data_IF_327910430426
#
_entry.id   IF_327910430426
#
_cell.length_a   1.000
_cell.length_b   1.000
_cell.length_c   1.000
_cell.angle_alpha   90.00
_cell.angle_beta   90.00
_cell.angle_gamma   90.00
#
_symmetry.space_group_name_H-M   'P 1'
#
loop_
_entity.id
_entity.type
_entity.pdbx_description
1 polymer ?
#
# COMPACT_ATOMS: atom_id res chain seq x y z
N UNK A 1 16.73 -0.54 11.05
CA UNK A 1 16.67 -1.03 9.83
C UNK A 1 15.62 -2.51 9.47
N UNK A 2 14.65 -2.60 8.93
CA UNK A 2 13.81 -3.89 8.86
C UNK A 2 13.94 -4.92 7.93
N UNK A 3 14.49 -4.37 6.89
CA UNK A 3 14.89 -5.54 5.48
C UNK A 3 15.94 -4.70 4.72
N UNK A 4 17.15 -4.86 4.25
CA UNK A 4 18.06 -5.02 3.26
C UNK A 4 17.75 -5.92 2.17
N UNK A 5 17.83 -5.95 0.72
CA UNK A 5 17.90 -6.68 -0.61
C UNK A 5 19.32 -6.48 -1.18
N UNK A 6 20.46 -7.09 -1.15
CA UNK A 6 21.73 -6.97 -1.87
C UNK A 6 21.47 -7.68 -3.04
N UNK A 7 21.58 -7.66 -4.31
CA UNK A 7 21.51 -7.63 -5.44
C UNK A 7 21.14 -8.98 -5.60
N UNK A 8 19.42 -8.82 -5.56
CA UNK A 8 18.54 -9.79 -5.80
C UNK A 8 18.35 -10.19 -7.15
N UNK A 9 18.24 -11.35 -7.70
CA UNK A 9 18.24 -12.27 -8.83
C UNK A 9 17.57 -13.50 -8.55
N UNK A 10 16.47 -13.66 -9.35
CA UNK A 10 15.83 -14.64 -9.29
C UNK A 10 15.30 -14.93 -10.82
N UNK A 11 14.80 -16.37 -11.41
CA UNK A 11 15.42 -16.44 -12.53
C UNK A 11 13.92 -17.94 -12.57
N UNK A 12 13.01 -18.09 -12.97
CA UNK A 12 11.96 -19.24 -12.80
C UNK A 12 12.61 -20.19 -14.14
N UNK A 13 12.54 -21.21 -13.35
CA UNK A 13 12.57 -22.44 -14.66
C UNK A 13 14.12 -22.39 -15.21
N UNK A 14 14.67 -21.98 -13.55
CA UNK A 14 16.13 -21.89 -14.55
C UNK A 14 16.73 -23.02 -15.22
N UNK A 15 17.71 -23.16 -16.52
CA UNK A 15 18.09 -23.93 -17.05
C UNK A 15 16.68 -25.13 -18.19
N UNK A 16 15.67 -24.55 -18.01
CA UNK A 16 14.33 -24.81 -19.03
C UNK A 16 14.32 -24.14 -20.15
N UNK A 17 13.56 -24.76 -21.21
CA UNK A 17 12.58 -23.91 -21.93
C UNK A 17 11.94 -22.76 -21.56
N UNK A 18 11.96 -22.82 -20.64
CA UNK A 18 10.58 -21.97 -19.98
C UNK A 18 11.32 -20.02 -18.86
N UNK A 19 12.58 -20.76 -19.18
CA UNK A 19 13.22 -20.02 -18.45
C UNK A 19 13.01 -17.98 -18.23
N UNK A 20 12.67 -17.67 -17.41
CA UNK A 20 12.33 -16.20 -16.89
C UNK A 20 12.91 -16.02 -16.41
N UNK A 21 13.87 -14.53 -16.52
CA UNK A 21 14.43 -13.79 -15.03
C UNK A 21 13.20 -13.08 -14.68
N UNK A 22 12.49 -12.94 -13.32
CA UNK A 22 11.79 -12.14 -12.83
C UNK A 22 12.65 -10.99 -11.88
N UNK A 23 13.72 -11.38 -11.37
CA UNK A 23 14.00 -10.00 -10.52
C UNK A 23 15.98 -9.95 -11.15
N UNK A 24 16.57 -8.90 -11.52
CA UNK A 24 17.60 -8.26 -12.19
C UNK A 24 17.82 -7.48 -11.18
N UNK A 25 19.47 -7.67 -10.35
CA UNK A 25 20.02 -6.93 -9.79
C UNK A 25 19.33 -5.72 -8.73
N UNK A 26 18.08 -6.64 -7.75
CA UNK A 26 17.34 -5.53 -7.09
C UNK A 26 17.99 -5.29 -5.99
N UNK A 27 18.03 -4.14 -5.60
CA UNK A 27 18.77 -3.62 -3.84
C UNK A 27 17.83 -2.27 -3.29
N UNK A 28 17.61 -2.75 -2.13
CA UNK A 28 17.09 -1.56 -1.51
C UNK A 28 17.22 -2.08 0.07
N UNK A 29 16.59 -0.93 1.12
CA UNK A 29 16.62 -0.87 2.33
C UNK A 29 15.20 -0.65 2.62
N UNK A 30 14.22 -1.35 3.91
CA UNK A 30 13.35 -1.02 4.40
C UNK A 30 13.40 -0.56 5.49
N UNK A 31 13.83 0.87 6.37
CA UNK A 31 13.80 1.31 7.49
C UNK A 31 12.91 0.63 8.77
N UNK A 32 12.78 0.75 9.93
CA UNK A 32 11.96 0.49 10.60
C UNK A 32 11.04 1.35 10.94
N UNK A 33 9.83 1.05 10.87
CA UNK A 33 8.63 2.55 11.07
C UNK A 33 8.09 2.72 9.59
N UNK A 34 8.84 2.29 8.51
CA UNK A 34 8.64 2.91 7.34
C UNK A 34 7.14 2.50 6.55
N UNK A 35 6.41 3.76 5.80
CA UNK A 35 5.38 2.77 5.37
C UNK A 35 6.35 3.06 3.62
N UNK A 36 6.27 2.62 2.92
CA UNK A 36 6.96 2.17 1.48
C UNK A 36 5.59 1.48 0.79
N UNK A 37 5.39 2.44 -0.52
CA UNK A 37 4.45 1.36 -1.78
C UNK A 37 5.48 1.01 -2.80
N UNK A 38 5.07 -0.48 -3.03
CA UNK A 38 5.60 -1.02 -4.25
C UNK A 38 5.16 -0.92 -5.43
N UNK A 39 5.20 0.02 -7.04
CA UNK A 39 4.81 -0.15 -7.61
C UNK A 39 4.93 -0.90 -8.79
N UNK A 40 4.43 -0.85 -9.93
CA UNK A 40 4.92 -2.04 -11.68
C UNK A 40 3.72 -2.26 -12.29
N UNK A 41 3.57 -2.34 -13.52
CA UNK A 41 2.80 -3.08 -14.39
C UNK A 41 2.81 -4.58 -13.99
N UNK A 42 1.67 -5.20 -14.21
CA UNK A 42 1.67 -6.36 -13.74
C UNK A 42 2.71 -7.67 -14.77
N UNK A 43 3.68 -7.99 -13.95
CA UNK A 43 4.10 -9.02 -14.58
C UNK A 43 6.18 -8.46 -14.39
N UNK A 44 6.08 -7.00 -13.24
CA UNK A 44 7.18 -6.40 -13.46
C UNK A 44 7.95 -6.90 -12.23
N UNK A 45 7.80 -7.69 -11.60
CA UNK A 45 8.42 -8.98 -10.53
C UNK A 45 8.48 -8.13 -9.27
N UNK A 46 7.00 -7.66 -8.84
CA UNK A 46 6.75 -6.99 -7.42
C UNK A 46 6.53 -8.34 -6.61
N UNK A 47 5.14 -9.34 -7.10
CA UNK A 47 5.06 -10.27 -6.31
C UNK A 47 5.67 -11.48 -6.07
N UNK A 48 7.17 -11.91 -7.08
CA UNK A 48 8.22 -12.19 -6.94
C UNK A 48 8.96 -11.83 -5.88
N UNK A 49 9.25 -10.62 -5.75
CA UNK A 49 9.54 -9.67 -4.84
C UNK A 49 9.69 -9.99 -3.38
N UNK A 50 8.03 -9.41 -3.30
CA UNK A 50 7.54 -9.82 -1.65
C UNK A 50 7.30 -11.41 -1.02
N UNK A 51 7.13 -12.11 -1.68
CA UNK A 51 7.64 -13.63 -1.63
C UNK A 51 9.03 -13.69 -1.07
N UNK A 52 9.95 -13.26 -1.60
CA UNK A 52 11.48 -13.41 -1.36
C UNK A 52 11.28 -12.63 -0.18
N UNK A 53 10.90 -11.43 0.39
CA UNK A 53 10.76 -10.73 1.38
C UNK A 53 10.60 -11.60 2.74
N UNK A 54 9.73 -12.35 2.39
CA UNK A 54 9.03 -13.46 3.57
C UNK A 54 9.90 -15.14 3.35
N UNK A 55 10.62 -14.78 2.80
CA UNK A 55 11.53 -16.34 2.61
C UNK A 55 10.66 -17.42 2.01
N UNK A 56 9.63 -17.58 1.25
CA UNK A 56 8.49 -18.15 0.63
C UNK A 56 9.39 -18.63 -0.63
N UNK A 57 10.29 -17.84 -1.21
CA UNK A 57 10.97 -18.47 -2.47
C UNK A 57 12.32 -17.89 -2.08
N UNK A 58 13.43 -18.76 -2.64
CA UNK A 58 14.61 -18.47 -2.32
C UNK A 58 15.39 -18.04 -3.67
N UNK A 59 16.25 -17.33 -3.71
CA UNK A 59 16.73 -16.56 -4.89
C UNK A 59 18.08 -16.97 -5.17
N UNK A 60 18.13 -17.24 -6.86
CA UNK A 60 19.04 -17.48 -7.84
C UNK A 60 20.82 -16.92 -7.28
N UNK A 61 20.40 -15.17 -7.27
CA UNK A 61 21.88 -14.71 -6.54
C UNK A 61 21.13 -13.68 -5.71
N UNK A 62 22.46 -12.94 -5.06
CA UNK A 62 22.30 -12.22 -4.01
C UNK A 62 21.70 -12.32 -2.58
N UNK A 63 21.30 -11.74 -1.74
CA UNK A 63 21.10 -11.49 0.14
C UNK A 63 19.93 -11.15 0.50
N UNK A 64 19.10 -11.40 1.11
CA UNK A 64 18.12 -10.55 1.96
C UNK A 64 18.52 -10.66 3.48
N UNK A 65 18.68 -9.41 4.02
CA UNK A 65 19.25 -9.19 5.66
C UNK A 65 17.63 -8.96 6.33
N UNK A 66 17.20 -9.41 7.34
CA UNK A 66 16.34 -9.09 8.15
C UNK A 66 16.96 -8.94 9.58
N UNK A 67 16.93 -7.53 9.63
CA UNK A 67 18.07 -7.17 11.23
C UNK A 67 19.23 -7.00 11.19
N UNK A 68 19.88 -6.92 9.66
CA UNK A 68 21.43 -7.54 9.87
C UNK A 68 21.59 -8.65 9.60
N UNK A 69 20.61 -9.70 9.52
CA UNK A 69 21.34 -11.21 9.66
C UNK A 69 21.04 -11.74 8.10
N UNK A 70 21.74 -12.24 7.73
CA UNK A 70 21.38 -13.08 6.41
C UNK A 70 19.83 -13.87 6.49
N UNK A 71 18.92 -13.96 5.69
CA UNK A 71 17.77 -14.94 5.94
C UNK A 71 18.14 -16.39 5.38
N UNK A 72 19.50 -16.62 4.86
CA UNK A 72 19.80 -17.53 4.01
C UNK A 72 20.99 -17.87 4.75
N UNK A 73 21.61 -17.76 6.23
CA UNK A 73 22.73 -17.64 6.66
C UNK A 73 22.76 -19.38 7.30
N UNK A 74 23.43 -20.27 7.66
CA UNK A 74 23.63 -21.47 8.50
C UNK A 74 22.62 -21.48 9.67
N UNK A 75 21.77 -22.06 9.78
CA UNK A 75 20.69 -22.16 10.82
C UNK A 75 19.89 -20.94 11.16
N UNK A 76 19.64 -20.05 10.61
CA UNK A 76 18.41 -19.02 9.97
C UNK A 76 17.24 -19.87 10.07
N UNK A 77 16.10 -19.92 10.91
CA UNK A 77 15.00 -20.00 10.78
C UNK A 77 14.16 -19.66 10.30
N UNK A 78 13.69 -19.81 9.23
CA UNK A 78 12.80 -18.98 8.26
C UNK A 78 10.94 -18.95 8.78
N UNK A 79 10.91 -19.62 9.87
CA UNK A 79 9.88 -19.73 10.41
C UNK A 79 9.67 -18.81 11.65
N UNK A 80 10.93 -18.26 12.47
CA UNK A 80 11.14 -17.25 13.14
C UNK A 80 11.26 -15.62 12.13
N UNK A 81 11.96 -15.69 11.07
CA UNK A 81 11.35 -14.48 9.99
C UNK A 81 9.94 -14.20 9.66
N UNK A 82 8.92 -15.56 9.22
CA UNK A 82 7.75 -15.01 9.36
C UNK A 82 6.89 -14.99 10.06
N UNK A 83 7.30 -15.13 11.18
CA UNK A 83 6.65 -14.40 12.48
C UNK A 83 6.76 -13.32 12.70
N UNK A 84 7.99 -12.48 12.42
CA UNK A 84 8.39 -10.85 12.25
C UNK A 84 7.57 -10.63 11.23
N UNK A 85 7.88 -11.13 9.87
CA UNK A 85 7.66 -10.33 8.62
C UNK A 85 6.28 -11.30 8.15
N UNK A 86 4.89 -10.37 8.71
CA UNK A 86 3.92 -10.80 8.12
C UNK A 86 3.69 -10.71 6.25
N UNK A 87 2.46 -11.35 6.00
CA UNK A 87 2.37 -11.14 4.49
C UNK A 87 0.74 -11.66 4.19
N UNK A 88 0.32 -10.50 3.86
CA UNK A 88 -1.30 -10.83 3.60
C UNK A 88 -0.93 -10.77 1.61
N UNK A 89 -1.58 -11.66 1.23
CA UNK A 89 -1.78 -12.03 -0.13
C UNK A 89 -3.27 -11.28 -0.43
N UNK A 90 -2.90 -11.29 -2.27
CA UNK A 90 -4.20 -10.62 -2.97
C UNK A 90 -5.69 -11.22 -2.39
N UNK A 91 -6.68 -10.60 -2.65
CA UNK A 91 -7.59 -11.51 -1.92
C UNK A 91 -7.73 -12.30 -0.50
N UNK A 92 -7.39 -11.67 0.42
CA UNK A 92 -6.51 -12.44 1.58
C UNK A 92 -8.28 -13.06 1.94
N UNK A 93 -9.48 -12.50 2.47
CA UNK A 93 -10.34 -13.35 2.46
C UNK A 93 -10.94 -14.80 1.50
N UNK A 94 -9.76 -15.00 0.65
CA UNK A 94 -10.36 -16.53 0.39
C UNK A 94 -9.42 -17.77 1.22
N UNK A 95 -8.83 -16.50 2.35
CA UNK A 95 -7.66 -17.71 3.22
C UNK A 95 -8.32 -17.82 4.61
N UNK A 96 -9.91 -17.35 4.56
CA UNK A 96 -10.63 -17.69 5.65
C UNK A 96 -11.23 -18.75 5.79
N UNK A 97 -11.03 -20.10 6.78
CA UNK A 97 -11.13 -21.19 6.75
C UNK A 97 -11.75 -21.79 7.93
N UNK A 98 -11.83 -21.34 9.14
CA UNK A 98 -12.20 -21.70 10.33
C UNK A 98 -13.83 -21.48 10.19
N UNK A 99 -14.57 -22.60 11.07
CA UNK A 99 -15.75 -21.98 11.88
C UNK A 99 -16.47 -20.68 12.07
N UNK A 100 -15.69 -20.13 12.56
CA UNK A 100 -15.71 -18.72 13.28
C UNK A 100 -14.52 -17.87 13.23
N UNK A 101 -14.57 -16.40 12.95
CA UNK A 101 -13.96 -15.71 12.48
C UNK A 101 -12.41 -15.38 14.04
N UNK A 102 -13.07 -15.70 15.03
CA UNK A 102 -12.10 -15.77 16.19
C UNK A 102 -10.81 -17.10 16.35
N UNK A 103 -11.73 -17.97 15.92
CA UNK A 103 -10.67 -18.98 15.82
C UNK A 103 -10.06 -18.90 14.74
N UNK A 104 -10.63 -18.13 13.63
CA UNK A 104 -9.62 -18.17 12.47
C UNK A 104 -8.26 -16.89 12.71
N UNK A 105 -8.61 -15.86 13.46
CA UNK A 105 -7.36 -15.14 14.08
C UNK A 105 -6.53 -15.87 14.81
N UNK A 106 -7.27 -16.82 15.89
CA UNK A 106 -6.29 -17.58 16.62
C UNK A 106 -5.18 -18.64 15.68
N UNK A 107 -5.53 -18.76 14.52
CA UNK A 107 -4.83 -19.68 13.98
C UNK A 107 -3.08 -19.66 14.12
N UNK A 108 -2.57 -18.19 13.61
CA UNK A 108 -1.20 -17.57 13.56
C UNK A 108 -0.86 -17.93 14.70
N UNK A 109 -0.72 -17.47 16.07
CA UNK A 109 -0.67 -17.42 17.32
C UNK A 109 -0.73 -18.72 17.45
N UNK A 110 -1.49 -19.93 17.57
CA UNK A 110 -1.34 -20.91 17.66
C UNK A 110 -0.23 -21.79 17.22
N UNK A 111 -0.10 -21.51 16.00
CA UNK A 111 0.90 -21.78 15.17
C UNK A 111 2.35 -21.49 15.63
N UNK A 112 2.66 -20.35 16.13
CA UNK A 112 3.84 -19.95 17.06
C UNK A 112 4.05 -20.63 18.21
N UNK A 113 2.98 -21.48 18.81
CA UNK A 113 3.12 -22.44 19.91
C UNK A 113 2.76 -21.65 20.92
N UNK A 114 1.83 -20.38 21.27
CA UNK A 114 1.63 -20.33 22.18
C UNK A 114 0.86 -20.74 22.67
N UNK A 115 0.50 -19.94 24.46
CA UNK A 115 -0.21 -20.68 25.28
C UNK A 115 -1.51 -20.20 24.47
N UNK A 116 -2.42 -21.03 25.22
CA UNK A 116 -4.12 -20.39 24.96
C UNK A 116 -4.48 -18.90 25.07
N UNK A 117 -4.37 -18.76 26.20
CA UNK A 117 -4.55 -17.61 27.00
C UNK A 117 -3.84 -16.50 26.09
N UNK A 118 -2.66 -16.46 25.54
CA UNK A 118 -2.02 -15.10 25.08
C UNK A 118 -2.64 -15.38 23.62
N UNK A 119 -2.66 -16.31 23.00
CA UNK A 119 -3.67 -16.56 21.82
C UNK A 119 -4.88 -15.92 21.53
N UNK A 120 -5.76 -16.11 22.85
CA UNK A 120 -6.71 -15.23 23.02
C UNK A 120 -6.62 -13.89 23.00
N UNK A 121 -5.54 -13.45 23.81
CA UNK A 121 -5.75 -12.03 24.08
C UNK A 121 -4.62 -11.02 22.74
N UNK A 122 -4.30 -11.83 22.17
CA UNK A 122 -3.52 -11.19 20.53
C UNK A 122 -5.02 -11.08 19.47
N UNK A 123 -5.01 -12.51 19.20
CA UNK A 123 -6.37 -12.48 18.38
C UNK A 123 -7.52 -11.42 18.94
N UNK A 124 -8.04 -11.54 20.06
CA UNK A 124 -8.66 -10.20 20.22
C UNK A 124 -8.22 -9.14 20.09
N UNK A 125 -7.13 -8.48 20.46
CA UNK A 125 -6.42 -7.06 20.53
C UNK A 125 -6.00 -7.28 19.06
N UNK A 126 -6.17 -8.22 18.06
CA UNK A 126 -5.47 -7.75 16.59
C UNK A 126 -7.08 -7.64 15.69
N UNK A 127 -7.89 -7.98 16.26
CA UNK A 127 -9.49 -7.91 15.87
C UNK A 127 -9.69 -6.56 16.51
N UNK A 128 -10.08 -5.97 17.69
CA UNK A 128 -10.08 -4.47 17.80
C UNK A 128 -9.52 -3.85 17.08
N UNK A 129 -8.04 -3.91 16.80
CA UNK A 129 -7.12 -2.60 15.91
C UNK A 129 -7.93 -2.63 14.51
N UNK A 130 -8.12 -3.88 14.32
CA UNK A 130 -8.87 -3.57 12.91
C UNK A 130 -10.98 -3.58 12.60
N UNK A 131 -10.89 -2.86 13.69
CA UNK A 131 -12.38 -2.45 14.00
C UNK A 131 -13.31 -3.44 13.62
N UNK A 132 -13.18 -4.77 14.29
CA UNK A 132 -14.34 -5.65 14.47
C UNK A 132 -14.54 -6.15 15.57
N UNK A 133 -15.97 -5.61 15.58
CA UNK A 133 -16.78 -5.76 16.86
C UNK A 133 -17.05 -7.44 17.59
N UNK A 134 -17.39 -7.05 18.69
CA UNK A 134 -17.07 -8.60 19.27
C UNK A 134 -18.10 -9.76 19.09
N UNK A 135 -19.50 -8.91 18.91
CA UNK A 135 -20.74 -9.54 18.31
C UNK A 135 -20.41 -10.53 17.16
N UNK A 136 -19.19 -9.96 15.89
CA UNK A 136 -19.38 -10.78 14.99
C UNK A 136 -18.50 -11.85 15.29
N UNK A 137 -17.34 -12.05 16.12
CA UNK A 137 -16.61 -13.14 16.75
C UNK A 137 -16.66 -14.48 16.77
N UNK A 138 -18.01 -14.75 17.05
CA UNK A 138 -18.66 -15.84 17.09
C UNK A 138 -19.49 -16.77 15.08
N UNK A 139 -19.47 -15.36 14.67
CA UNK A 139 -20.20 -15.71 13.05
C UNK A 139 -19.12 -16.14 11.98
N UNK A 140 -19.36 -17.12 11.30
CA UNK A 140 -18.49 -17.82 10.05
C UNK A 140 -18.23 -16.36 8.82
N UNK A 141 -16.87 -16.58 8.66
CA UNK A 141 -16.49 -15.80 7.79
C UNK A 141 -17.50 -15.86 6.69
N UNK A 142 -18.00 -16.40 6.07
CA UNK A 142 -19.19 -16.71 4.65
C UNK A 142 -20.17 -15.54 5.07
N UNK A 143 -20.55 -15.05 6.26
CA UNK A 143 -21.85 -14.11 6.52
C UNK A 143 -21.20 -12.84 6.68
N UNK A 144 -19.75 -12.63 6.51
CA UNK A 144 -19.47 -11.47 6.70
C UNK A 144 -19.30 -10.45 5.09
N UNK A 145 -19.38 -9.05 5.09
CA UNK A 145 -18.97 -8.87 4.00
C UNK A 145 -17.66 -8.56 3.76
N UNK A 146 -17.50 -8.02 2.18
CA UNK A 146 -15.84 -8.30 1.22
C UNK A 146 -15.10 -7.96 2.33
N UNK A 147 -15.62 -6.57 2.91
CA UNK A 147 -14.50 -5.75 3.71
C UNK A 147 -13.94 -6.18 4.44
N UNK A 148 -15.42 -6.66 5.73
CA UNK A 148 -15.28 -7.47 6.78
C UNK A 148 -14.34 -8.38 6.80
N UNK A 149 -14.64 -9.31 5.84
CA UNK A 149 -13.55 -10.52 5.42
C UNK A 149 -12.11 -9.96 5.58
N UNK A 150 -11.66 -8.93 4.74
CA UNK A 150 -10.29 -8.48 4.62
C UNK A 150 -9.84 -8.11 5.88
N UNK A 151 -10.34 -7.29 6.99
CA UNK A 151 -10.73 -6.82 7.86
C UNK A 151 -10.18 -7.98 9.07
N UNK A 152 -10.72 -9.72 8.92
CA UNK A 152 -10.24 -10.23 9.83
C UNK A 152 -8.98 -11.09 9.44
N UNK A 153 -8.54 -11.66 7.97
CA UNK A 153 -7.71 -11.99 7.00
C UNK A 153 -6.51 -10.86 7.82
N UNK A 154 -6.50 -9.80 7.58
CA UNK A 154 -5.40 -8.69 8.46
C UNK A 154 -5.45 -8.83 9.87
N UNK A 155 -6.15 -9.14 10.54
CA UNK A 155 -6.37 -9.20 12.26
C UNK A 155 -5.49 -10.85 12.00
N UNK A 156 -5.53 -11.72 11.18
CA UNK A 156 -4.99 -13.37 11.39
C UNK A 156 -3.79 -12.61 11.73
N UNK A 157 -3.14 -12.04 10.94
CA UNK A 157 -1.42 -11.75 10.33
C UNK A 157 -0.99 -11.08 11.86
N UNK A 158 -1.79 -10.04 11.63
CA UNK A 158 -0.90 -8.59 12.99
C UNK A 158 -1.63 -9.24 14.60
N UNK A 159 -2.04 -10.55 14.52
CA UNK A 159 -2.41 -11.31 16.09
C UNK A 159 -0.88 -12.30 16.00
N UNK A 160 0.14 -12.55 15.47
CA UNK A 160 1.33 -13.19 15.48
C UNK A 160 2.08 -11.74 16.07
N UNK A 161 1.72 -10.45 15.74
CA UNK A 161 2.46 -9.71 16.53
C UNK A 161 4.15 -9.51 15.28
N UNK A 162 4.02 -9.20 14.11
CA UNK A 162 4.96 -8.79 13.17
C UNK A 162 5.12 -7.63 13.40
N UNK A 163 7.23 -7.48 13.42
CA UNK A 163 7.58 -6.50 13.23
C UNK A 163 7.10 -5.28 11.39
N UNK A 164 7.09 -5.84 10.63
CA UNK A 164 6.66 -5.64 9.26
C UNK A 164 5.62 -6.55 8.38
N UNK A 165 4.57 -5.58 7.82
CA UNK A 165 3.56 -6.11 7.42
C UNK A 165 3.60 -6.15 5.72
N UNK A 166 3.70 -6.85 4.93
CA UNK A 166 3.68 -7.29 3.35
C UNK A 166 2.20 -6.95 2.82
N UNK A 167 1.53 -6.58 2.55
CA UNK A 167 -0.13 -6.37 1.86
C UNK A 167 0.28 -6.21 0.16
N UNK A 168 -0.16 -7.41 -0.28
CA UNK A 168 -0.39 -7.25 -1.68
C UNK A 168 -1.62 -6.96 -2.16
N UNK A 169 -1.74 -5.88 -3.07
CA UNK A 169 -3.20 -5.29 -3.35
C UNK A 169 -3.85 -5.10 -2.08
N UNK A 170 -4.21 -5.03 -1.21
CA UNK A 170 -4.70 -4.80 0.03
C UNK A 170 -6.65 -4.30 -0.18
N UNK A 171 -6.50 -3.76 -1.27
CA UNK A 171 -7.83 -2.54 -1.63
C UNK A 171 -8.61 -3.36 -3.15
N UNK A 172 -8.15 -4.31 -3.70
CA UNK A 172 -8.38 -4.58 -5.22
C UNK A 172 -10.21 -5.57 -4.44
N UNK A 173 -10.66 -4.66 -5.19
CA UNK A 173 -12.03 -4.71 -5.40
C UNK A 173 -12.83 -4.59 -4.36
N UNK A 174 -12.70 -3.64 -3.60
CA UNK A 174 -13.57 -2.63 -2.84
C UNK A 174 -13.78 -1.66 -3.44
N UNK A 175 -15.07 -1.46 -2.75
CA UNK A 175 -15.89 0.08 -3.23
C UNK A 175 -14.73 1.08 -2.73
N UNK A 176 -15.19 2.37 -2.81
CA UNK A 176 -14.44 3.80 -2.67
C UNK A 176 -14.19 3.75 -1.12
N UNK A 177 -15.16 3.72 -0.71
CA UNK A 177 -15.43 3.82 1.22
C UNK A 177 -14.56 2.33 1.77
N UNK A 178 -14.75 1.27 0.96
CA UNK A 178 -14.05 0.14 1.66
C UNK A 178 -12.55 0.45 1.80
N UNK A 179 -12.18 0.81 0.63
CA UNK A 179 -10.78 1.47 0.37
C UNK A 179 -10.20 2.07 1.40
N UNK A 180 -10.63 3.20 1.21
CA UNK A 180 -10.58 4.11 2.77
C UNK A 180 -10.43 3.88 3.68
N UNK A 181 -11.72 2.95 4.36
CA UNK A 181 -11.71 2.06 5.45
C UNK A 181 -10.37 1.59 5.77
N UNK A 182 -9.84 0.51 4.78
CA UNK A 182 -8.62 -0.44 4.64
C UNK A 182 -7.31 0.46 4.77
N UNK A 183 -7.47 1.41 3.88
CA UNK A 183 -5.77 2.33 4.10
C UNK A 183 -5.87 3.15 5.14
N UNK A 184 -6.75 3.67 5.87
CA UNK A 184 -6.76 4.50 6.96
C UNK A 184 -6.88 3.13 7.81
N UNK A 185 -6.88 2.60 8.10
CA UNK A 185 -6.62 1.06 9.43
C UNK A 185 -4.98 0.94 9.19
N UNK A 186 -4.51 0.81 8.07
CA UNK A 186 -3.48 0.31 7.38
C UNK A 186 -2.28 1.56 7.98
N UNK A 187 -2.52 2.81 7.67
CA UNK A 187 -1.83 3.90 8.11
C UNK A 187 -1.87 4.06 9.54
N UNK A 188 -3.05 3.90 10.21
CA UNK A 188 -3.07 3.70 11.97
C UNK A 188 -2.46 2.73 12.56
N UNK A 189 -2.30 2.07 11.92
CA UNK A 189 -0.63 0.69 12.20
C UNK A 189 0.37 1.32 11.93
N UNK A 190 0.66 1.91 10.89
CA UNK A 190 2.27 2.39 10.85
C UNK A 190 2.04 3.52 11.68
N UNK A 191 1.19 4.55 11.89
CA UNK A 191 1.67 6.38 12.68
C UNK A 191 1.29 5.97 14.23
N UNK A 192 0.57 5.09 14.71
CA UNK A 192 0.45 4.60 15.83
C UNK A 192 1.15 4.12 17.00
N UNK A 193 1.30 2.77 15.96
CA UNK A 193 2.05 1.47 16.26
C UNK A 193 3.47 0.87 16.03
N UNK A 194 4.04 2.24 14.94
CA UNK A 194 5.36 1.88 14.27
C UNK A 194 5.31 0.63 13.49
N UNK A 195 4.56 0.29 13.07
CA UNK A 195 4.56 -1.13 12.09
C UNK A 195 5.05 -0.74 10.88
N UNK A 196 6.21 -1.69 10.61
CA UNK A 196 6.89 -1.46 9.31
C UNK A 196 6.00 -1.85 8.21
N UNK A 197 5.24 -1.21 7.18
CA UNK A 197 4.52 -1.23 6.14
C UNK A 197 5.28 -1.44 4.87
N UNK A 198 5.15 -2.72 4.02
CA UNK A 198 5.10 -2.41 2.57
C UNK A 198 4.03 -2.79 1.80
N UNK A 199 3.28 -2.04 0.99
CA UNK A 199 2.12 -2.05 0.15
C UNK A 199 2.20 -2.16 -1.51
N UNK A 200 1.75 -3.29 -1.43
CA UNK A 200 1.73 -3.84 -3.35
C UNK A 200 0.31 -2.73 -3.45
N UNK A 201 0.44 -1.80 -4.29
CA UNK A 201 -1.08 -0.69 -5.09
C UNK A 201 -0.85 -1.10 -6.32
N UNK A 202 -1.69 -0.84 -7.56
CA UNK A 202 -1.88 -0.39 -8.75
C UNK A 202 -2.62 1.15 -8.40
N UNK A 203 -3.23 1.57 -7.69
CA UNK A 203 -3.70 3.03 -7.22
C UNK A 203 -2.78 3.94 -6.98
N UNK A 204 -1.97 4.90 -7.78
CA UNK A 204 -1.45 6.01 -7.59
C UNK A 204 -1.68 7.18 -6.96
N UNK A 205 -3.12 7.25 -6.63
CA UNK A 205 -3.92 8.12 -6.08
C UNK A 205 -3.46 8.24 -4.48
N UNK A 206 -3.90 6.49 -4.47
CA UNK A 206 -3.38 6.02 -3.19
C UNK A 206 -1.72 5.47 -2.21
N UNK A 207 -1.24 5.44 -3.15
CA UNK A 207 0.08 5.81 -3.07
C UNK A 207 1.12 7.46 -2.78
N UNK A 208 -0.06 8.14 -3.15
CA UNK A 208 0.28 9.64 -3.15
C UNK A 208 0.00 10.13 -1.83
N UNK A 209 -1.45 9.14 -1.24
CA UNK A 209 -1.87 9.93 0.01
C UNK A 209 -1.24 9.57 1.17
N UNK A 210 -0.76 8.00 0.87
CA UNK A 210 -1.17 7.16 2.34
C UNK A 210 0.61 6.68 2.40
N UNK A 211 1.73 6.56 1.51
CA UNK A 211 2.88 6.08 1.88
C UNK A 211 3.95 7.08 1.88
N UNK A 212 5.54 6.98 2.65
CA UNK A 212 6.49 8.08 2.23
C UNK A 212 7.29 8.03 1.85
N UNK A 213 7.38 6.80 0.99
CA UNK A 213 7.79 6.29 -0.30
C UNK A 213 7.73 5.52 -1.09
N UNK A 214 8.02 5.22 -2.60
CA UNK A 214 7.22 4.32 -3.59
C UNK A 214 8.76 3.86 -4.07
N UNK A 215 8.64 2.95 -4.30
CA UNK A 215 9.85 1.85 -5.24
C UNK A 215 8.83 1.58 -6.10
N UNK A 216 9.48 1.82 -7.34
CA UNK A 216 9.22 1.35 -8.89
C UNK A 216 9.59 0.02 -9.40
N UNK A 217 8.80 -0.99 -9.92
CA UNK A 217 9.50 -1.92 -10.65
C UNK A 217 8.89 -1.93 -11.79
N UNK A 218 9.53 -2.07 -12.79
CA UNK A 218 10.11 -2.06 -14.31
C UNK A 218 10.88 -3.53 -14.48
N UNK A 219 10.09 -4.71 -15.38
CA UNK A 219 10.98 -5.98 -15.74
C UNK A 219 12.13 -6.13 -15.30
N UNK A 220 11.61 -6.10 -13.86
CA UNK A 220 12.27 -6.84 -12.72
C UNK A 220 13.66 -6.08 -12.36
N UNK A 221 13.43 -4.87 -12.71
CA UNK A 221 14.54 -4.02 -12.66
C UNK A 221 13.86 -2.83 -11.24
N UNK A 222 14.07 -2.29 -10.37
CA UNK A 222 13.99 -1.31 -9.23
C UNK A 222 14.65 -0.05 -10.02
N UNK A 223 13.56 0.78 -10.80
CA UNK A 223 13.59 1.80 -12.02
C UNK A 223 13.65 3.21 -10.83
N UNK A 224 12.64 3.42 -9.85
CA UNK A 224 12.83 4.52 -9.20
C UNK A 224 13.03 3.88 -7.69
N UNK A 225 12.97 5.04 -6.40
CA UNK A 225 13.26 4.35 -5.26
C UNK A 225 13.28 5.88 -4.47
N UNK A 226 12.26 6.96 -4.02
CA UNK A 226 11.93 8.08 -3.76
C UNK A 226 10.38 8.53 -3.37
N UNK A 227 10.12 9.62 -2.33
CA UNK A 227 9.29 10.39 -2.24
C UNK A 227 8.21 10.24 -3.42
N UNK A 228 6.51 10.11 -2.75
CA UNK A 228 5.52 10.09 -3.65
C UNK A 228 5.83 11.51 -4.72
N UNK A 229 6.53 12.78 -4.38
CA UNK A 229 6.13 13.30 -4.97
C UNK A 229 7.59 13.47 -5.72
N UNK A 230 8.82 13.38 -5.21
CA UNK A 230 9.44 13.09 -7.04
C UNK A 230 9.41 12.14 -7.61
N UNK A 231 8.52 10.61 -7.20
CA UNK A 231 8.57 10.19 -8.25
C UNK A 231 7.20 10.04 -8.93
N UNK A 232 6.65 10.80 -9.08
CA UNK A 232 5.13 11.42 -9.59
C UNK A 232 5.74 13.01 -10.72
N UNK A 233 6.88 13.26 -10.68
CA UNK A 233 7.41 14.51 -11.25
C UNK A 233 8.15 13.62 -12.27
N UNK A 234 8.57 12.17 -12.29
CA UNK A 234 8.76 11.53 -13.39
C UNK A 234 7.68 10.77 -14.45
N UNK A 235 6.32 11.38 -14.02
CA UNK A 235 5.21 10.84 -14.93
C UNK A 235 5.08 10.16 -16.13
N UNK A 236 6.00 11.34 -17.10
CA UNK A 236 6.37 10.98 -18.28
C UNK A 236 7.18 9.31 -18.47
N UNK A 237 8.10 9.18 -17.99
CA UNK A 237 9.08 8.19 -18.19
C UNK A 237 8.14 6.65 -17.17
N UNK A 238 7.17 7.27 -16.17
CA UNK A 238 5.86 6.15 -15.41
C UNK A 238 5.36 5.85 -16.60
N UNK A 239 4.76 6.62 -17.23
CA UNK A 239 3.44 6.29 -18.87
C UNK A 239 4.24 5.44 -20.04
N UNK A 240 5.69 5.57 -20.16
CA UNK A 240 6.66 4.95 -21.22
C UNK A 240 6.32 3.29 -20.55
N UNK A 241 6.79 2.90 -19.22
CA UNK A 241 6.36 1.89 -18.72
C UNK A 241 4.87 0.77 -18.64
N UNK A 242 4.10 2.22 -19.05
CA UNK A 242 2.61 1.99 -18.62
C UNK A 242 1.86 2.16 -17.01
N UNK A 243 2.55 2.99 -16.51
CA UNK A 243 2.11 3.77 -15.13
C UNK A 243 1.44 5.01 -15.64
N UNK A 244 -0.06 5.31 -14.98
CA UNK A 244 -0.01 6.56 -14.28
C UNK A 244 0.60 6.96 -13.56
N UNK A 245 0.77 8.23 -13.26
CA UNK A 245 0.44 9.24 -12.35
C UNK A 245 -0.79 9.40 -11.25
N UNK A 246 -0.87 10.26 -10.58
CA UNK A 246 -2.21 10.34 -10.06
C UNK A 246 -2.88 11.37 -11.06
N UNK A 247 -4.47 11.56 -11.20
CA UNK A 247 -4.88 12.14 -12.29
C UNK A 247 -4.71 13.92 -11.45
N UNK A 248 -4.55 14.14 -10.34
CA UNK A 248 -4.10 15.44 -10.42
C UNK A 248 -2.81 15.84 -10.56
N UNK A 249 -1.92 15.28 -10.89
CA UNK A 249 -0.46 16.00 -11.71
C UNK A 249 -0.73 16.21 -12.83
N UNK A 250 -1.81 15.24 -13.61
CA UNK A 250 -1.90 16.01 -14.99
C UNK A 250 -2.88 17.56 -14.88
N UNK A 251 -3.63 17.30 -14.36
CA UNK A 251 -4.44 19.13 -14.02
C UNK A 251 -3.15 19.87 -13.48
N UNK A 252 -2.33 19.74 -12.69
CA UNK A 252 -1.44 20.29 -12.27
C UNK A 252 0.10 20.85 -13.47
N UNK A 253 0.12 19.49 -14.01
CA UNK A 253 0.90 19.80 -15.58
C UNK A 253 0.30 21.24 -16.63
N UNK A 254 -1.07 20.89 -16.54
CA UNK A 254 -1.96 21.57 -17.78
C UNK A 254 -1.80 22.74 -17.14
N UNK A 255 -2.23 22.78 -15.79
CA UNK A 255 -2.37 24.80 -15.53
C UNK A 255 -0.57 25.38 -15.71
N UNK A 256 -0.38 24.81 -15.39
CA UNK A 256 1.47 25.17 -15.43
C UNK A 256 2.40 25.48 -16.95
N UNK A 257 1.29 24.31 -17.65
CA UNK A 257 1.43 24.85 -19.34
C UNK A 257 0.72 26.09 -20.07
N UNK A 258 -0.27 26.78 -18.97
CA UNK A 258 -0.93 28.13 -19.20
C UNK A 258 -0.49 28.69 -18.46
N UNK A 259 0.76 28.74 -18.01
CA UNK A 259 1.17 30.00 -17.11
C UNK A 259 0.77 30.07 -15.89
N UNK A 260 0.49 28.75 -15.26
CA UNK A 260 -0.16 29.31 -13.91
C UNK A 260 0.75 29.38 -13.22
N UNK A 261 1.49 29.30 -11.99
CA UNK A 261 2.09 29.45 -10.84
C UNK A 261 2.13 28.29 -10.30
N UNK A 262 1.76 27.17 -9.71
CA UNK A 262 1.52 26.19 -9.55
C UNK A 262 2.55 25.14 -9.07
N UNK A 263 2.20 25.04 -7.78
CA UNK A 263 3.69 23.85 -7.81
C UNK A 263 3.64 22.09 -8.29
N UNK A 264 4.26 22.09 -8.60
CA UNK A 264 4.74 20.63 -9.92
C UNK A 264 4.55 19.51 -8.84
N UNK A 265 5.43 19.71 -7.30
CA UNK A 265 5.20 18.28 -6.71
C UNK A 265 3.98 18.15 -6.23
N UNK A 266 3.16 18.85 -6.40
CA UNK A 266 1.54 18.34 -6.09
C UNK A 266 0.88 16.94 -6.46
N UNK A 267 0.41 16.44 -5.84
CA UNK A 267 0.36 14.53 -5.97
C UNK A 267 -1.28 14.28 -5.46
N UNK A 268 -2.03 15.11 -4.36
CA UNK A 268 -3.08 14.81 -3.93
C UNK A 268 -4.11 16.22 -4.54
N UNK A 269 -5.45 15.52 -4.50
CA UNK A 269 -6.93 16.96 -4.35
C UNK A 269 -6.50 17.64 -3.45
N UNK A 270 -6.56 17.27 -2.35
CA UNK A 270 -6.49 18.29 -1.53
C UNK A 270 -5.22 19.38 -0.95
N UNK A 271 -3.80 18.60 -1.78
CA UNK A 271 -3.08 19.77 -2.00
C UNK A 271 -3.48 20.86 -3.18
N UNK A 272 -3.78 20.59 -4.30
CA UNK A 272 -4.02 21.21 -5.70
C UNK A 272 -5.10 22.23 -5.12
N UNK A 273 -6.39 21.67 -4.23
CA UNK A 273 -7.23 22.53 -3.95
C UNK A 273 -6.93 23.62 -3.18
N UNK A 274 -6.11 23.41 -2.27
CA UNK A 274 -5.40 24.50 -1.38
C UNK A 274 -4.21 25.65 -2.09
N UNK A 275 -3.86 25.05 -3.39
CA UNK A 275 -2.72 26.02 -4.15
C UNK A 275 -3.56 26.47 -4.97
N UNK A 276 -4.67 26.27 -5.51
CA UNK A 276 -5.69 26.58 -6.31
C UNK A 276 -6.13 27.83 -5.47
N UNK A 277 -6.95 27.59 -4.49
CA UNK A 277 -7.43 28.85 -3.34
C UNK A 277 -6.34 29.76 -3.63
N UNK A 278 -5.28 29.53 -2.85
CA UNK A 278 -4.22 30.07 -2.47
C UNK A 278 -4.01 31.34 -3.69
N UNK A 279 -4.07 30.45 -4.97
CA UNK A 279 -3.51 31.53 -6.53
C UNK A 279 -5.14 32.49 -6.73
N UNK A 280 -5.96 31.98 -6.80
CA UNK A 280 -7.04 32.88 -6.82
C UNK A 280 -7.75 33.86 -5.86
N UNK A 281 -7.33 34.15 -4.58
CA UNK A 281 -7.09 34.63 -3.35
C UNK A 281 -6.14 35.59 -3.73
N UNK A 282 -4.74 35.65 -4.13
CA UNK A 282 -3.98 36.16 -4.27
C UNK A 282 -4.43 37.17 -5.79
N UNK A 283 -4.77 36.68 -6.44
CA UNK A 283 -5.17 37.34 -7.53
C UNK A 283 -6.28 38.39 -7.30
N UNK A 284 -7.58 38.01 -6.30
CA UNK A 284 -8.76 39.11 -5.78
C UNK A 284 -7.81 40.08 -5.19
N UNK A 285 -6.75 40.09 -4.54
CA UNK A 285 -6.64 40.72 -3.62
C UNK A 285 -6.24 41.98 -4.90
N UNK A 286 -5.08 41.32 -5.18
CA UNK A 286 -4.07 42.63 -6.31
C UNK A 286 -5.25 43.16 -7.45
N UNK A 287 -6.46 42.52 -7.98
CA UNK A 287 -8.06 43.09 -8.46
C UNK A 287 -8.45 44.25 -7.46
N UNK A 288 -8.37 44.44 -6.36
CA UNK A 288 -8.78 45.26 -5.62
C UNK A 288 -10.29 44.78 -4.96
N UNK A 289 -10.93 43.49 -5.58
CA UNK A 289 -11.90 43.08 -5.09
C UNK A 289 -11.50 42.53 -3.42
N UNK A 290 -12.46 43.01 -2.74
CA UNK A 290 -12.74 43.04 -1.29
C UNK A 290 -13.86 41.41 -1.04
N UNK A 291 -12.94 40.59 0.47
CA UNK A 291 -13.82 39.72 0.42
C UNK A 291 -15.11 39.94 0.27
N UNK A 292 -16.28 39.45 -0.08
CA UNK A 292 -17.64 39.40 -0.28
C UNK A 292 -18.15 38.59 0.57
N UNK A 293 -18.96 38.84 1.42
CA UNK A 293 -19.66 37.83 2.56
C UNK A 293 -20.24 36.49 1.59
N UNK A 294 -20.59 36.33 0.36
CA UNK A 294 -20.76 35.20 -0.33
C UNK A 294 -19.90 34.57 -0.22
N UNK A 295 -18.08 34.55 -0.22
CA UNK A 295 -17.30 33.44 0.16
C UNK A 295 -17.47 32.24 0.82
N UNK A 296 -18.05 32.75 2.11
CA UNK A 296 -18.46 31.74 3.10
C UNK A 296 -18.90 30.12 2.65
N UNK A 297 -19.64 30.05 1.73
CA UNK A 297 -20.46 29.37 1.30
C UNK A 297 -18.77 28.00 0.17
N UNK A 298 -17.76 28.82 -0.26
CA UNK A 298 -16.79 27.51 -0.45
C UNK A 298 -16.11 26.97 0.59
N UNK A 299 -16.18 27.81 1.80
CA UNK A 299 -15.47 27.05 3.00
C UNK A 299 -16.45 25.73 3.32
N UNK A 300 -17.89 25.55 3.32
CA UNK A 300 -18.83 24.51 3.69
C UNK A 300 -18.10 23.14 2.61
N UNK A 301 -17.74 22.02 3.30
CA UNK A 301 -17.71 20.90 2.39
C UNK A 301 -19.00 20.44 1.89
N UNK A 302 -20.15 20.62 1.54
CA UNK A 302 -21.16 20.15 1.47
C UNK A 302 -21.50 20.05 -0.78
N UNK A 303 -20.85 20.24 -1.22
CA UNK A 303 -21.06 20.99 -2.75
C UNK A 303 -20.13 20.39 -3.72
N UNK A 304 -19.43 19.58 -3.27
CA UNK A 304 -17.80 18.72 -4.13
C UNK A 304 -18.93 17.06 -4.25
N UNK A 305 -19.98 17.19 -4.09
CA UNK A 305 -20.05 15.58 -4.59
C UNK A 305 -21.63 15.47 -5.25
N UNK A 306 -21.89 16.31 -6.39
CA UNK A 306 -22.45 16.94 -7.42
C UNK A 306 -22.11 17.14 -8.80
N UNK A 307 -21.05 16.94 -9.63
CA UNK A 307 -20.84 18.03 -10.84
C UNK A 307 -19.09 17.66 -11.06
N UNK A 308 -19.48 16.00 -11.29
CA UNK A 308 -19.13 15.98 -12.69
C UNK A 308 -19.62 14.53 -13.33
N UNK A 309 -20.44 15.19 -14.22
CA UNK A 309 -21.15 14.66 -15.72
C UNK A 309 -19.61 14.24 -16.64
N UNK A 310 -18.96 13.43 -16.75
CA UNK A 310 -18.04 12.76 -17.99
C UNK A 310 -19.61 12.72 -19.39
N UNK A 311 -18.87 13.62 -20.61
CA UNK A 311 -20.09 13.24 -21.39
C UNK A 311 -19.72 12.22 -22.18
N UNK A 312 -20.87 11.09 -22.21
CA UNK A 312 -20.63 10.21 -23.33
C UNK A 312 -20.40 10.93 -24.30
N UNK A 313 -19.02 10.75 -24.78
CA UNK A 313 -18.90 10.45 -26.26
C UNK A 313 -18.26 9.37 -26.50
N UNK A 314 -18.77 8.38 -26.86
CA UNK A 314 -17.98 7.10 -27.80
C UNK A 314 -19.13 6.00 -28.40
N UNK A 315 -20.43 6.99 -28.95
CA UNK A 315 -20.82 6.09 -30.40
C UNK A 315 -20.62 6.59 -31.38
N UNK A 316 -19.88 5.93 -32.33
CA UNK A 316 -19.57 5.70 -33.58
C UNK A 316 -18.56 5.33 -33.83
#
# INVERSE_FOLDING_TARGET
MAIQVEDLCYTYGEGTALERQALKHVSFEIQDGEFVGLIGHTGSGKSTLIQHLNGLIKPTSGDIKYQGVSIYSQGYKLKDLRSKVGLVFQYPEYQLFEADIFTDVCFGPKNLGLPQEEVEKRARHALKLVGMDEKFYKQSPFELSGGQKRRVAIAGVLAMRPEMMILDEPTAGLDPQGRDEILGQIERLNREHGLTILVVSHSMEDMARYVDRIMVMNDGVKMFDDTPKEVFRHYKELEAIGLAAPQITYVVQGLRERGIPIDDTITTVEEAREAILALYNKRREKQGYGISQSDSIIRSNQWFTGWIRVPSCLER
#
